data_IF_632832002891
#
_entry.id   IF_632832002891
#
_cell.length_a   1.000
_cell.length_b   1.000
_cell.length_c   1.000
_cell.angle_alpha   90.00
_cell.angle_beta   90.00
_cell.angle_gamma   90.00
#
_symmetry.space_group_name_H-M   'P 1'
#
loop_
_entity.id
_entity.type
_entity.pdbx_description
1 polymer ?
#
# COMPACT_ATOMS: atom_id res chain seq x y z
N UNK A 1 16.28 48.18 24.28
CA UNK A 1 16.60 47.14 25.11
C UNK A 1 15.51 45.68 24.32
N UNK A 2 15.02 45.85 23.34
CA UNK A 2 14.73 45.18 22.49
C UNK A 2 15.07 43.74 21.79
N UNK A 3 16.69 43.81 21.09
CA UNK A 3 16.96 42.87 20.30
C UNK A 3 17.43 41.66 21.48
N UNK A 4 17.47 41.82 22.98
CA UNK A 4 17.81 40.03 23.35
C UNK A 4 17.12 39.28 23.20
N UNK A 5 15.58 39.67 23.43
CA UNK A 5 14.30 39.08 23.51
C UNK A 5 14.00 38.33 22.03
N UNK A 6 14.43 38.73 21.23
CA UNK A 6 13.79 38.30 19.59
C UNK A 6 14.39 37.09 19.19
N UNK A 7 16.20 37.35 19.71
CA UNK A 7 16.71 36.10 19.95
C UNK A 7 16.56 34.75 20.62
N UNK A 8 16.13 34.57 21.85
CA UNK A 8 15.27 33.96 22.75
C UNK A 8 14.42 33.16 22.32
N UNK A 9 13.24 33.81 21.48
CA UNK A 9 12.00 33.57 20.66
C UNK A 9 12.25 32.84 19.23
N UNK A 10 12.83 33.11 18.86
CA UNK A 10 13.70 32.37 17.57
C UNK A 10 14.45 31.20 17.89
N UNK A 11 15.54 31.74 18.73
CA UNK A 11 16.50 30.14 19.64
C UNK A 11 15.37 28.85 19.73
N UNK A 12 14.15 29.51 20.50
CA UNK A 12 13.28 28.15 21.33
C UNK A 12 12.03 27.40 20.40
N UNK A 13 11.91 28.79 18.78
CA UNK A 13 11.32 28.36 18.06
C UNK A 13 11.59 27.16 17.26
N UNK A 14 13.12 27.25 17.02
CA UNK A 14 14.01 26.52 16.38
C UNK A 14 14.12 25.22 17.43
N UNK A 15 14.04 25.16 18.28
CA UNK A 15 14.77 24.25 19.20
C UNK A 15 13.21 23.35 19.59
N UNK A 16 12.15 23.87 19.68
CA UNK A 16 11.02 23.34 19.43
C UNK A 16 10.30 22.38 17.99
N UNK A 17 11.16 22.72 17.45
CA UNK A 17 10.83 22.33 15.91
C UNK A 17 11.46 21.20 15.40
N UNK A 18 13.02 21.10 16.41
CA UNK A 18 13.49 20.28 16.53
C UNK A 18 13.76 18.91 17.04
N UNK A 19 12.99 19.32 18.21
CA UNK A 19 12.54 18.39 19.38
C UNK A 19 11.25 17.33 18.46
N UNK A 20 10.08 18.18 17.93
CA UNK A 20 9.65 17.81 16.78
C UNK A 20 9.89 16.54 16.09
N UNK A 21 10.37 16.79 15.29
CA UNK A 21 11.06 16.52 14.05
C UNK A 21 11.90 14.70 14.98
N UNK A 22 12.88 15.09 16.35
CA UNK A 22 13.36 14.09 16.43
C UNK A 22 12.49 12.53 17.45
N UNK A 23 11.45 13.28 17.93
CA UNK A 23 10.23 12.80 18.30
C UNK A 23 9.45 12.29 17.11
N UNK A 24 9.30 12.53 15.81
CA UNK A 24 8.34 11.46 14.85
C UNK A 24 9.47 10.93 14.17
N UNK A 25 10.82 10.90 14.17
CA UNK A 25 11.50 9.92 13.76
C UNK A 25 11.99 8.62 14.86
N UNK A 26 12.14 9.03 16.02
CA UNK A 26 11.29 8.09 17.01
C UNK A 26 10.26 6.93 17.16
N UNK A 27 9.15 7.68 17.21
CA UNK A 27 8.07 7.10 17.61
C UNK A 27 7.35 6.59 16.09
N UNK A 28 7.69 7.13 14.64
CA UNK A 28 7.15 6.20 13.56
C UNK A 28 8.30 5.33 13.40
N UNK A 29 9.61 5.17 13.68
CA UNK A 29 10.11 3.95 13.39
C UNK A 29 9.64 2.68 14.30
N UNK A 30 8.81 2.03 13.51
CA UNK A 30 8.23 1.19 13.57
C UNK A 30 9.27 -0.09 13.62
N UNK A 31 9.90 -1.14 14.60
CA UNK A 31 10.46 -1.75 14.28
C UNK A 31 10.18 -3.03 13.15
N UNK A 32 10.45 -2.89 12.15
CA UNK A 32 10.06 -4.15 11.30
C UNK A 32 11.05 -5.55 12.03
N UNK A 33 10.27 -6.18 13.10
CA UNK A 33 10.82 -7.19 13.90
C UNK A 33 10.04 -8.55 12.54
N UNK A 34 10.58 -9.01 11.83
CA UNK A 34 10.36 -9.92 11.06
C UNK A 34 10.31 -11.10 12.47
N UNK A 35 8.73 -11.71 12.58
CA UNK A 35 8.85 -12.63 13.52
C UNK A 35 9.25 -14.30 12.27
N UNK A 36 10.04 -14.84 12.83
CA UNK A 36 10.15 -16.31 12.52
C UNK A 36 9.41 -16.90 13.44
N UNK A 37 8.26 -17.08 13.00
CA UNK A 37 7.13 -17.84 14.16
C UNK A 37 7.62 -19.51 13.84
N UNK A 38 8.39 -20.43 14.96
CA UNK A 38 8.30 -21.62 15.10
C UNK A 38 7.04 -21.92 15.09
N UNK A 39 6.81 -23.13 14.22
CA UNK A 39 5.46 -23.96 13.92
C UNK A 39 5.26 -24.82 15.12
N UNK A 40 3.82 -25.15 15.90
CA UNK A 40 3.79 -25.81 16.77
C UNK A 40 3.01 -26.82 15.38
N UNK A 41 3.98 -28.35 15.73
CA UNK A 41 3.70 -29.53 14.98
C UNK A 41 2.12 -29.90 14.66
N UNK A 42 1.34 -29.06 13.82
CA UNK A 42 -0.11 -29.89 13.09
C UNK A 42 0.61 -29.57 11.69
N UNK A 43 0.40 -31.17 11.30
CA UNK A 43 0.80 -31.64 9.75
C UNK A 43 -0.68 -31.23 9.09
N UNK A 44 -0.51 -29.82 8.96
CA UNK A 44 -1.17 -29.26 7.75
C UNK A 44 -0.06 -28.53 6.76
N UNK A 45 -0.67 -29.17 5.21
CA UNK A 45 0.82 -28.22 4.41
C UNK A 45 0.43 -27.30 4.26
N UNK A 46 1.90 -26.40 4.08
CA UNK A 46 2.09 -24.96 4.45
C UNK A 46 1.22 -24.11 3.67
N UNK A 47 -0.13 -23.38 4.43
CA UNK A 47 -0.63 -22.22 3.81
C UNK A 47 0.07 -21.13 3.32
N UNK A 48 1.13 -21.41 2.33
CA UNK A 48 1.51 -20.51 1.79
C UNK A 48 0.49 -19.47 1.15
N UNK A 49 0.44 -18.38 1.65
CA UNK A 49 -0.57 -17.37 0.78
C UNK A 49 0.17 -17.21 -0.49
N UNK A 50 0.56 -17.77 -1.11
CA UNK A 50 1.03 -17.83 -2.90
C UNK A 50 -0.41 -17.25 -3.13
N UNK A 51 -0.28 -15.80 -3.78
CA UNK A 51 -1.26 -15.37 -4.14
C UNK A 51 -1.46 -16.34 -5.92
N UNK A 52 -2.34 -16.37 -6.38
CA UNK A 52 -2.38 -17.97 -7.50
C UNK A 52 -1.82 -17.51 -8.61
N UNK A 53 -0.54 -18.46 -8.66
CA UNK A 53 0.64 -18.24 -9.38
C UNK A 53 -0.20 -18.18 -10.95
N UNK A 54 -0.26 -17.37 -11.05
CA UNK A 54 -0.78 -17.54 -12.46
C UNK A 54 -0.20 -18.63 -13.95
N UNK A 55 -1.06 -20.10 -13.55
CA UNK A 55 -1.06 -20.44 -15.06
C UNK A 55 -1.06 -20.33 -16.49
N UNK A 56 -1.82 -19.14 -16.66
CA UNK A 56 -2.17 -18.30 -17.97
C UNK A 56 -0.88 -17.78 -18.46
N UNK A 57 -0.52 -17.77 -19.49
CA UNK A 57 1.04 -16.79 -19.68
C UNK A 57 0.50 -15.46 -19.89
N UNK A 58 1.56 -14.48 -19.91
CA UNK A 58 1.41 -13.13 -19.47
C UNK A 58 0.88 -12.19 -18.56
N UNK A 59 0.37 -13.24 -17.64
CA UNK A 59 -0.34 -12.51 -15.92
C UNK A 59 1.23 -12.12 -15.46
N UNK A 60 0.73 -11.15 -14.78
CA UNK A 60 1.56 -10.55 -13.75
C UNK A 60 1.10 -10.20 -12.72
N UNK A 61 1.56 -10.24 -11.27
CA UNK A 61 0.88 -9.92 -9.98
C UNK A 61 1.40 -8.32 -9.96
N UNK A 62 0.41 -7.44 -9.80
CA UNK A 62 1.03 -5.85 -9.34
C UNK A 62 0.37 -5.99 -7.71
N UNK A 63 1.75 -5.23 -7.31
CA UNK A 63 1.08 -4.97 -5.72
C UNK A 63 0.92 -3.64 -5.28
N UNK A 64 0.00 -2.75 -5.26
CA UNK A 64 0.08 -1.25 -5.13
C UNK A 64 -0.98 -1.00 -4.50
N UNK A 65 -1.44 0.30 -4.34
CA UNK A 65 -2.64 1.46 -3.81
C UNK A 65 -3.54 1.59 -4.44
N UNK A 66 -5.21 0.95 -4.20
CA UNK A 66 -6.19 1.22 -5.09
C UNK A 66 -6.65 2.48 -4.78
N UNK A 67 -7.03 3.26 -6.13
CA UNK A 67 -7.63 4.25 -5.75
C UNK A 67 -9.31 4.12 -6.88
N UNK A 68 -10.23 4.17 -5.99
CA UNK A 68 -11.76 3.69 -6.60
C UNK A 68 -12.22 5.17 -7.40
N UNK A 69 -11.73 5.40 -8.67
CA UNK A 69 -12.43 6.57 -9.20
C UNK A 69 -12.66 5.83 -10.60
N UNK A 70 -13.36 6.34 -11.35
CA UNK A 70 -13.62 6.10 -13.03
C UNK A 70 -12.94 6.62 -13.82
N UNK A 71 -11.78 5.85 -14.63
CA UNK A 71 -12.12 4.26 -13.91
C UNK A 71 -10.75 3.81 -13.03
N UNK A 72 -10.90 3.10 -12.25
CA UNK A 72 -10.60 2.43 -10.86
C UNK A 72 -9.00 2.55 -11.72
N UNK A 73 -8.06 2.51 -10.59
CA UNK A 73 -6.51 2.80 -10.98
C UNK A 73 -5.83 2.24 -9.62
N UNK A 74 -4.62 1.64 -9.87
CA UNK A 74 -3.45 1.28 -8.90
C UNK A 74 -2.46 1.84 -9.14
N UNK A 75 -1.98 2.28 -7.93
CA UNK A 75 -0.78 2.99 -8.09
C UNK A 75 0.49 2.05 -7.22
N UNK A 76 1.53 1.49 -8.15
CA UNK A 76 2.44 0.67 -7.78
C UNK A 76 3.98 1.44 -8.46
N UNK A 77 4.61 1.86 -7.40
CA UNK A 77 6.09 2.52 -7.50
C UNK A 77 6.10 3.93 -8.12
N UNK A 78 4.45 4.66 -7.79
CA UNK A 78 5.09 6.20 -8.11
C UNK A 78 4.20 6.03 -9.77
N UNK A 79 4.34 4.30 -10.41
CA UNK A 79 3.18 4.78 -11.82
C UNK A 79 1.94 4.37 -11.19
N UNK A 80 1.07 5.24 -11.87
CA UNK A 80 -0.11 4.54 -12.41
C UNK A 80 -0.77 3.99 -13.46
N UNK A 81 -1.66 2.47 -13.04
CA UNK A 81 -2.28 1.91 -13.97
C UNK A 81 -4.00 2.05 -14.01
N UNK A 82 -4.20 1.92 -15.20
CA UNK A 82 -5.38 1.78 -14.74
C UNK A 82 -6.16 0.25 -14.85
N UNK A 83 -7.34 0.01 -14.09
CA UNK A 83 -7.63 -0.96 -13.88
C UNK A 83 -8.92 -1.42 -14.98
N UNK A 84 -9.03 -2.21 -15.45
CA UNK A 84 -10.13 -2.81 -16.16
C UNK A 84 -10.34 -4.11 -15.86
N UNK A 85 -11.87 -4.65 -15.80
CA UNK A 85 -12.50 -5.63 -15.72
C UNK A 85 -12.78 -6.14 -16.72
N UNK A 86 -12.57 -7.17 -17.45
CA UNK A 86 -13.27 -7.16 -19.01
C UNK A 86 -14.78 -7.64 -18.73
N UNK A 87 -15.73 -7.13 -19.32
CA UNK A 87 -17.25 -6.95 -19.30
C UNK A 87 -17.79 -6.92 -18.17
N UNK A 88 -17.36 -6.28 -17.24
CA UNK A 88 -18.33 -5.20 -16.26
C UNK A 88 -17.93 -3.84 -16.01
N UNK A 89 -18.91 -2.64 -15.53
CA UNK A 89 -18.50 -1.31 -14.69
C UNK A 89 -17.50 -2.42 -13.06
N UNK A 90 -16.30 -1.61 -13.57
CA UNK A 90 -15.16 -2.18 -12.51
C UNK A 90 -15.03 -1.42 -11.15
N UNK A 91 -15.61 -0.32 -11.31
CA UNK A 91 -15.95 0.16 -9.62
C UNK A 91 -16.82 -0.41 -9.16
N UNK A 92 -17.74 -0.70 -9.41
CA UNK A 92 -19.28 -1.53 -8.69
C UNK A 92 -18.76 -2.86 -7.85
N UNK A 93 -17.97 -3.68 -9.13
CA UNK A 93 -17.30 -4.82 -8.25
C UNK A 93 -16.21 -4.42 -7.36
N UNK A 94 -15.33 -4.22 -7.18
CA UNK A 94 -14.05 -3.17 -6.39
C UNK A 94 -15.54 -2.94 -4.93
N UNK A 95 -15.99 -2.15 -5.12
CA UNK A 95 -16.99 -1.48 -3.90
C UNK A 95 -17.97 -2.71 -3.55
N UNK A 96 -18.62 -3.65 -4.15
CA UNK A 96 -19.39 -4.71 -3.96
C UNK A 96 -18.14 -5.98 -3.13
N UNK A 97 -17.07 -5.74 -3.33
CA UNK A 97 -15.82 -7.03 -2.73
C UNK A 97 -15.33 -6.30 -1.34
N UNK A 98 -15.68 -4.52 -0.98
CA UNK A 98 -15.92 -3.95 -0.09
C UNK A 98 -14.11 -3.61 0.03
N UNK A 99 -13.90 -3.61 -1.50
CA UNK A 99 -12.98 -2.45 -1.67
C UNK A 99 -12.68 -0.79 -1.12
N UNK A 100 -11.78 -0.30 -0.56
CA UNK A 100 -11.72 1.35 -0.91
C UNK A 100 -10.71 1.64 -1.19
N UNK A 101 -10.38 3.19 -1.32
CA UNK A 101 -9.58 4.02 -1.83
C UNK A 101 -8.97 3.89 -0.86
N UNK A 102 -7.04 3.78 -0.94
CA UNK A 102 -6.22 3.79 0.05
C UNK A 102 -5.77 2.03 0.15
N UNK A 103 -6.62 1.31 0.39
CA UNK A 103 -6.44 -0.44 0.36
C UNK A 103 -4.75 -0.60 -0.24
N UNK A 104 -4.47 -1.29 -0.13
CA UNK A 104 -2.69 -2.25 -0.36
C UNK A 104 -3.94 -3.57 -1.12
N UNK A 105 -3.34 -3.54 -2.41
CA UNK A 105 -4.23 -5.27 -3.36
C UNK A 105 -2.87 -5.82 -3.76
N UNK A 106 -3.38 -6.84 -3.89
CA UNK A 106 -2.56 -7.34 -5.37
C UNK A 106 -3.46 -7.59 -6.35
N UNK A 107 -2.97 -7.00 -7.57
CA UNK A 107 -3.72 -7.44 -8.84
C UNK A 107 -3.33 -8.35 -9.72
N UNK A 108 -3.41 -9.24 -10.05
CA UNK A 108 -3.53 -9.88 -11.16
C UNK A 108 -4.29 -9.68 -12.82
N UNK A 109 -3.10 -9.64 -13.25
CA UNK A 109 -3.76 -9.35 -14.61
C UNK A 109 -2.85 -9.23 -15.82
N UNK A 110 -3.10 -8.79 -17.21
CA UNK A 110 -2.16 -8.56 -18.40
C UNK A 110 -1.85 -7.25 -18.25
N UNK A 111 -0.86 -6.69 -18.49
CA UNK A 111 -0.52 -5.16 -18.40
C UNK A 111 -0.79 -4.90 -20.25
N UNK A 112 -1.40 -3.81 -20.64
CA UNK A 112 -1.52 -3.59 -21.98
C UNK A 112 -1.40 -2.10 -21.86
N UNK A 113 0.18 -1.60 -22.01
CA UNK A 113 0.25 -0.31 -21.53
C UNK A 113 0.14 0.19 -20.92
N UNK A 114 -1.06 1.05 -20.33
CA UNK A 114 -1.38 1.56 -18.93
C UNK A 114 -2.50 1.13 -18.26
N UNK A 115 -2.77 0.06 -18.86
CA UNK A 115 -3.87 -0.97 -18.66
C UNK A 115 -3.89 -1.94 -17.94
N UNK A 116 -4.57 -2.58 -16.75
CA UNK A 116 -4.23 -3.83 -16.05
C UNK A 116 -5.51 -4.42 -16.33
N UNK A 117 -5.54 -5.56 -17.39
CA UNK A 117 -6.81 -6.77 -17.49
C UNK A 117 -6.59 -7.25 -16.26
N UNK A 118 -7.31 -6.88 -15.23
CA UNK A 118 -8.16 -8.03 -14.09
C UNK A 118 -8.50 -8.78 -13.79
N UNK A 119 -7.51 -9.97 -13.82
CA UNK A 119 -8.23 -11.53 -13.79
C UNK A 119 -8.52 -11.65 -12.06
N UNK A 120 -7.69 -11.36 -11.12
CA UNK A 120 -7.68 -11.31 -10.03
C UNK A 120 -7.44 -10.19 -9.15
N UNK A 121 -7.89 -9.93 -8.14
CA UNK A 121 -7.93 -8.72 -7.06
C UNK A 121 -7.63 -9.39 -5.57
N UNK A 122 -7.21 -9.31 -5.15
CA UNK A 122 -6.80 -9.78 -3.23
C UNK A 122 -6.16 -8.42 -2.47
N UNK A 123 -7.00 -8.33 -1.01
CA UNK A 123 -6.97 -7.32 -0.15
C UNK A 123 -6.09 -7.79 0.16
N UNK A 124 -5.07 -6.68 0.86
CA UNK A 124 -4.05 -7.17 2.27
C UNK A 124 -5.11 -6.66 3.39
N UNK A 125 -5.08 -7.74 3.85
CA UNK A 125 -5.69 -7.47 5.58
C UNK A 125 -4.40 -7.69 6.49
N UNK A 126 -3.85 -6.05 7.21
CA UNK A 126 -3.09 -6.62 8.18
C UNK A 126 -3.70 -7.26 9.65
#
# INVERSE_FOLDING_TARGET
MFKKQFFLIIGGLLAASLILVIFFFFFFRSPYTSKNVEQPNSVNPPVTSIAPQSLTPNQDIWTGVLTLVEPPTLKVDGKIYTLRILDRNSLSIFEGKGYKTGDTVNVMGILTGDVIDVSGLNKFVP
#
